data_IF_144421840097
#
_entry.id   IF_144421840097
#
_cell.length_a   1.000
_cell.length_b   1.000
_cell.length_c   1.000
_cell.angle_alpha   90.00
_cell.angle_beta   90.00
_cell.angle_gamma   90.00
#
_symmetry.space_group_name_H-M   'P 1'
#
loop_
_entity.id
_entity.type
_entity.pdbx_description
1 polymer ?
#
# COMPACT_ATOMS: atom_id res chain seq x y z
N UNK A 1 23.16 -6.00 -8.98
CA UNK A 1 21.64 -6.64 -7.83
C UNK A 1 21.03 -5.43 -7.47
N UNK A 2 19.96 -4.86 -7.96
CA UNK A 2 19.01 -3.48 -7.55
C UNK A 2 18.72 -3.51 -6.18
N UNK A 3 19.50 -2.45 -5.63
CA UNK A 3 19.22 -2.15 -4.15
C UNK A 3 17.58 -1.86 -3.92
N UNK A 4 17.05 -2.54 -2.64
CA UNK A 4 15.65 -1.84 -2.66
C UNK A 4 15.51 -1.32 -1.54
N UNK A 5 14.55 0.11 -1.82
CA UNK A 5 14.16 1.35 -0.83
C UNK A 5 12.69 0.85 -0.51
N UNK A 6 12.17 0.80 0.75
CA UNK A 6 11.05 0.84 0.47
C UNK A 6 10.33 1.56 1.48
N UNK A 7 9.46 2.36 0.73
CA UNK A 7 8.41 3.51 1.50
C UNK A 7 7.21 2.89 2.20
N UNK A 8 6.56 3.68 2.84
CA UNK A 8 5.58 3.12 3.64
C UNK A 8 4.41 3.82 3.16
N UNK A 9 3.07 3.69 2.53
CA UNK A 9 2.22 4.57 2.47
C UNK A 9 0.76 4.11 3.45
N UNK A 10 0.33 5.62 4.23
CA UNK A 10 -0.63 5.20 4.63
C UNK A 10 -1.57 5.20 3.54
N UNK A 11 -2.47 4.45 3.51
CA UNK A 11 -3.48 4.85 2.10
C UNK A 11 -5.59 4.97 3.01
N UNK A 12 -5.12 6.14 3.60
CA UNK A 12 -6.55 6.63 4.60
C UNK A 12 -7.41 6.52 3.35
N UNK A 13 -8.88 6.06 3.08
CA UNK A 13 -9.91 5.80 2.61
C UNK A 13 -9.87 4.83 1.18
N UNK A 14 -8.85 3.51 1.45
CA UNK A 14 -8.39 2.64 0.84
C UNK A 14 -9.85 1.97 0.07
N UNK A 15 -11.30 1.98 1.24
CA UNK A 15 -11.83 1.16 1.14
C UNK A 15 -12.85 1.83 0.26
N UNK A 16 -13.09 3.44 -0.37
CA UNK A 16 -13.55 3.45 -1.37
C UNK A 16 -13.60 3.19 -3.02
N UNK A 17 -14.86 3.48 -3.75
CA UNK A 17 -14.14 2.83 -5.19
C UNK A 17 -13.17 3.43 -5.75
N UNK A 18 -12.93 4.26 -5.57
CA UNK A 18 -11.47 5.22 -6.44
C UNK A 18 -10.17 5.10 -5.55
N UNK A 19 -9.68 4.56 -4.41
CA UNK A 19 -8.82 4.70 -3.51
C UNK A 19 -8.83 2.73 -4.03
N UNK A 20 -9.62 1.76 -3.87
CA UNK A 20 -9.35 0.60 -4.27
C UNK A 20 -9.13 0.26 -5.18
N UNK A 21 -9.82 0.64 -6.52
CA UNK A 21 -9.55 0.72 -7.91
C UNK A 21 -8.20 0.97 -8.64
N UNK A 22 -7.98 2.52 -8.56
CA UNK A 22 -7.06 3.27 -8.89
C UNK A 22 -5.94 2.89 -8.12
N UNK A 23 -6.09 3.52 -6.90
CA UNK A 23 -4.28 4.09 -5.97
C UNK A 23 -4.14 2.14 -5.58
N UNK A 24 -4.78 1.41 -5.08
CA UNK A 24 -4.56 0.64 -4.14
C UNK A 24 -4.04 -0.44 -4.99
N UNK A 25 -5.30 -0.86 -6.16
CA UNK A 25 -4.97 -2.04 -7.21
C UNK A 25 -4.14 -1.42 -8.61
N UNK A 26 -4.15 -0.69 -9.14
CA UNK A 26 -3.49 -0.18 -10.49
C UNK A 26 -2.49 0.40 -10.39
N UNK A 27 -2.23 0.80 -9.34
CA UNK A 27 -1.16 1.74 -8.48
C UNK A 27 -0.31 0.89 -7.79
N UNK A 28 -0.43 0.81 -6.64
CA UNK A 28 1.31 0.25 -5.16
C UNK A 28 0.78 -0.56 -5.61
N UNK A 29 -0.28 -2.05 -5.87
CA UNK A 29 -0.10 -3.15 -6.06
C UNK A 29 0.33 -3.34 -7.44
N UNK A 30 0.32 -2.88 -8.62
CA UNK A 30 0.60 -2.81 -10.26
C UNK A 30 2.46 -2.56 -9.63
N UNK A 31 2.33 -1.31 -9.29
CA UNK A 31 4.27 -1.24 -9.34
C UNK A 31 5.36 -2.14 -7.83
N UNK A 32 4.20 -2.89 -7.40
CA UNK A 32 4.75 -4.22 -6.83
C UNK A 32 5.11 -5.25 -7.59
N UNK A 33 3.91 -5.47 -8.42
CA UNK A 33 4.15 -6.58 -9.42
C UNK A 33 5.61 -6.11 -10.57
N UNK A 34 5.57 -5.10 -11.19
CA UNK A 34 6.76 -4.76 -11.49
C UNK A 34 8.05 -4.74 -10.91
N UNK A 35 8.03 -5.29 -9.88
CA UNK A 35 9.09 -5.16 -9.05
C UNK A 35 9.74 -3.72 -8.36
N UNK A 36 8.65 -2.59 -8.20
CA UNK A 36 8.94 -1.45 -7.66
C UNK A 36 8.93 -0.53 -8.62
N UNK A 37 9.29 0.88 -8.20
CA UNK A 37 9.81 2.27 -9.26
C UNK A 37 11.17 2.17 -9.66
N UNK A 38 12.04 1.74 -10.33
CA UNK A 38 13.57 2.40 -10.67
C UNK A 38 13.36 3.72 -11.01
N UNK A 39 14.86 4.23 -9.87
CA UNK A 39 15.54 5.37 -9.75
C UNK A 39 16.32 6.06 -10.08
N UNK A 40 17.18 4.81 -11.07
CA UNK A 40 17.55 5.43 -12.46
C UNK A 40 19.34 5.24 -11.60
N UNK A 41 19.20 4.83 -10.20
CA UNK A 41 20.84 4.71 -9.92
C UNK A 41 20.97 3.35 -8.92
N UNK A 42 19.79 2.17 -9.98
CA UNK A 42 20.24 1.28 -9.25
C UNK A 42 19.47 0.38 -8.06
N UNK A 43 18.76 1.62 -7.87
CA UNK A 43 17.49 1.62 -6.81
C UNK A 43 16.23 1.12 -7.26
N UNK A 44 15.48 0.37 -6.57
CA UNK A 44 14.38 -0.14 -7.06
C UNK A 44 13.43 0.47 -5.37
N UNK A 45 12.48 1.88 -5.33
CA UNK A 45 11.53 2.04 -4.94
C UNK A 45 10.25 1.08 -4.57
N UNK A 46 10.21 0.42 -3.42
CA UNK A 46 9.04 -0.59 -2.86
C UNK A 46 8.10 0.46 -2.19
N UNK A 47 6.98 0.30 -2.60
CA UNK A 47 5.86 0.88 -1.59
C UNK A 47 5.30 -0.51 -0.88
N UNK A 48 5.36 0.30 0.22
CA UNK A 48 4.40 -0.94 1.51
C UNK A 48 2.99 0.04 1.89
N UNK A 49 2.01 -0.59 1.37
CA UNK A 49 0.75 0.14 1.68
C UNK A 49 0.30 -0.43 3.10
N UNK A 50 0.19 1.05 3.76
CA UNK A 50 -0.82 0.23 5.31
C UNK A 50 -2.14 0.88 5.15
N UNK A 51 -3.31 -0.24 4.95
CA UNK A 51 -4.79 0.21 4.59
C UNK A 51 -5.69 1.10 6.01
N UNK A 52 -5.45 1.92 5.79
CA UNK A 52 -6.03 3.02 6.90
C UNK A 52 -7.87 3.46 6.29
N UNK A 53 -8.70 3.20 7.59
CA UNK A 53 -10.20 3.46 7.21
C UNK A 53 -10.89 3.15 8.51
N UNK A 54 -12.41 3.56 8.06
CA UNK A 54 -13.22 3.07 9.73
C UNK A 54 -14.22 1.62 9.60
N UNK A 55 -13.55 1.34 8.14
CA UNK A 55 -14.30 -0.39 8.54
C UNK A 55 -13.18 -1.55 8.69
N UNK A 56 -13.37 -1.78 9.80
CA UNK A 56 -12.09 -3.06 10.31
C UNK A 56 -12.27 -4.01 9.40
N UNK A 57 -13.88 -4.68 9.36
CA UNK A 57 -13.95 -6.05 8.34
C UNK A 57 -13.42 -5.93 7.27
N UNK A 58 -14.02 -4.52 6.46
CA UNK A 58 -13.57 -4.44 4.97
C UNK A 58 -12.15 -4.08 4.73
N UNK A 59 -11.30 -3.43 5.80
CA UNK A 59 -9.64 -3.05 6.20
C UNK A 59 -9.02 -4.74 5.62
N UNK A 60 -9.50 -5.63 6.25
CA UNK A 60 -9.13 -6.92 6.53
C UNK A 60 -9.47 -7.66 5.79
N UNK A 61 -10.62 -7.63 5.18
CA UNK A 61 -10.56 -8.67 3.98
C UNK A 61 -10.23 -7.91 3.00
N UNK A 62 -9.65 -6.75 2.75
CA UNK A 62 -8.64 -6.31 1.56
C UNK A 62 -7.81 -6.61 1.76
N UNK A 63 -6.93 -6.69 2.72
CA UNK A 63 -5.47 -6.53 3.23
C UNK A 63 -5.79 -8.50 2.99
N UNK A 64 -6.11 -9.44 3.60
CA UNK A 64 -5.91 -10.76 3.04
C UNK A 64 -6.32 -10.83 1.68
N UNK A 65 -7.25 -10.20 0.64
CA UNK A 65 -7.50 -10.53 -0.24
C UNK A 65 -6.08 -10.25 -1.31
N UNK A 66 -5.44 -9.01 -0.66
CA UNK A 66 -3.99 -8.79 -1.58
C UNK A 66 -2.66 -9.06 -0.93
N UNK A 67 -2.94 -9.87 0.17
CA UNK A 67 -1.76 -10.45 1.20
C UNK A 67 -0.79 -8.83 1.32
N UNK A 68 -1.73 -8.20 2.02
CA UNK A 68 -1.07 -7.01 2.85
C UNK A 68 -1.07 -7.23 4.25
N UNK A 69 -0.02 -7.22 4.88
CA UNK A 69 0.37 -6.95 6.53
C UNK A 69 0.35 -6.13 7.32
N UNK A 70 -0.79 -5.01 6.65
CA UNK A 70 -0.91 -4.14 7.50
C UNK A 70 -2.39 -3.59 7.15
N UNK A 71 -2.69 -3.15 8.30
CA UNK A 71 -4.06 -1.97 8.38
C UNK A 71 -4.52 -1.52 9.91
N UNK A 72 -5.07 -1.00 9.65
CA UNK A 72 -5.27 -0.17 10.78
C UNK A 72 -6.83 0.84 10.92
N UNK A 73 -7.38 0.85 12.14
CA UNK A 73 -8.87 1.93 12.17
C UNK A 73 -8.28 3.11 12.41
N UNK A 74 -7.05 3.30 13.03
CA UNK A 74 -6.66 4.03 13.76
C UNK A 74 -5.85 4.99 12.97
N UNK A 75 -5.99 6.46 12.84
CA UNK A 75 -5.21 7.06 11.82
C UNK A 75 -3.86 7.57 12.27
N UNK A 76 -4.02 8.47 13.58
CA UNK A 76 -2.89 9.21 14.42
C UNK A 76 -2.34 7.85 15.18
N UNK A 77 -2.33 7.02 15.19
CA UNK A 77 -1.44 5.93 15.70
C UNK A 77 -0.14 5.79 14.32
N UNK A 78 -1.03 5.64 12.96
CA UNK A 78 0.09 4.93 11.61
C UNK A 78 0.71 6.34 11.03
N UNK A 79 0.23 7.60 11.85
CA UNK A 79 1.00 8.62 11.81
C UNK A 79 2.79 9.38 12.70
N UNK A 80 2.18 8.79 13.65
CA UNK A 80 3.18 9.09 14.77
C UNK A 80 4.45 8.40 14.66
#
# INVERSE_FOLDING_TARGET
MTARRTVRIAMNGVTGRMGYRQHLVRSLLALREQGGLDLGDGTALWPEPVLVGRREHALRAMAERHRLAEWSTDLDAVLA
#
